data_IF_786942358483
#
_entry.id   IF_786942358483
#
_cell.length_a   1.000
_cell.length_b   1.000
_cell.length_c   1.000
_cell.angle_alpha   90.00
_cell.angle_beta   90.00
_cell.angle_gamma   90.00
#
_symmetry.space_group_name_H-M   'P 1'
#
loop_
_entity.id
_entity.type
_entity.pdbx_description
1 polymer ?
#
# COMPACT_ATOMS: atom_id res chain seq x y z
N UNK A 1 -13.53 -3.11 14.38
CA UNK A 1 -13.61 -3.87 12.81
C UNK A 1 -12.61 -3.11 11.66
N UNK A 2 -11.12 -2.94 11.98
CA UNK A 2 -10.14 -2.04 10.72
C UNK A 2 -10.88 -2.36 9.45
N UNK A 3 -11.28 -1.09 9.20
CA UNK A 3 -12.13 -0.65 7.45
C UNK A 3 -10.90 -0.96 6.30
N UNK A 4 -10.34 -1.77 6.58
CA UNK A 4 -8.92 -1.51 5.26
C UNK A 4 -8.74 -2.79 4.43
N UNK A 5 -9.65 -2.95 3.64
CA UNK A 5 -10.52 -3.98 2.68
C UNK A 5 -9.93 -5.20 2.61
N UNK A 6 -9.68 -5.94 3.78
CA UNK A 6 -9.36 -7.30 4.02
C UNK A 6 -10.07 -8.10 3.47
N UNK A 7 -10.40 -9.01 1.99
CA UNK A 7 -11.11 -9.08 1.21
C UNK A 7 -10.27 -10.48 0.72
N UNK A 8 -11.04 -11.59 1.25
CA UNK A 8 -10.18 -12.76 1.20
C UNK A 8 -11.42 -13.25 0.08
N UNK A 9 -9.73 -14.16 -1.09
CA UNK A 9 -10.12 -14.88 -2.04
C UNK A 9 -9.79 -16.27 -2.17
N UNK A 10 -10.34 -17.58 -3.02
CA UNK A 10 -9.76 -18.66 -2.58
C UNK A 10 -8.67 -18.78 -3.86
N UNK A 11 -8.35 -17.46 -4.92
CA UNK A 11 -7.32 -18.01 -6.31
C UNK A 11 -6.98 -15.90 -6.22
N UNK A 12 -5.76 -16.03 -6.41
CA UNK A 12 -4.71 -14.78 -6.95
C UNK A 12 -5.65 -14.27 -7.92
N UNK A 13 -5.68 -14.69 -8.63
CA UNK A 13 -6.81 -13.90 -10.16
C UNK A 13 -7.56 -13.43 -9.57
N UNK A 14 -8.54 -13.87 -8.78
CA UNK A 14 -9.65 -13.43 -7.94
C UNK A 14 -9.36 -12.21 -7.28
N UNK A 15 -8.27 -12.08 -6.46
CA UNK A 15 -7.48 -10.92 -5.47
C UNK A 15 -7.48 -10.18 -6.51
N UNK A 16 -6.30 -10.44 -7.58
CA UNK A 16 -5.30 -9.46 -8.78
C UNK A 16 -7.14 -8.68 -8.96
N UNK A 17 -8.18 -9.02 -9.63
CA UNK A 17 -9.17 -8.50 -10.18
C UNK A 17 -9.98 -7.52 -8.92
N UNK A 18 -10.19 -8.26 -7.71
CA UNK A 18 -10.29 -7.27 -6.96
C UNK A 18 -9.51 -5.77 -6.36
N UNK A 19 -8.30 -6.13 -6.83
CA UNK A 19 -7.82 -4.76 -6.51
C UNK A 19 -7.50 -3.72 -7.65
N UNK A 20 -7.88 -4.10 -8.99
CA UNK A 20 -8.19 -3.52 -10.26
C UNK A 20 -9.79 -3.06 -10.03
N UNK A 21 -10.93 -3.72 -9.77
CA UNK A 21 -12.23 -3.41 -9.58
C UNK A 21 -11.94 -2.09 -8.38
N UNK A 22 -11.76 -2.38 -7.41
CA UNK A 22 -11.30 -1.13 -5.79
C UNK A 22 -10.32 -0.28 -6.66
N UNK A 23 -9.09 0.04 -7.28
CA UNK A 23 -8.43 0.86 -8.05
C UNK A 23 -8.81 1.90 -8.81
N UNK A 24 -9.56 2.96 -7.99
CA UNK A 24 -10.20 4.04 -8.09
C UNK A 24 -8.73 4.57 -8.78
N UNK A 25 -7.68 4.95 -10.01
CA UNK A 25 -6.53 5.75 -9.79
C UNK A 25 -5.73 4.90 -10.24
N UNK A 26 -5.06 5.23 -11.41
CA UNK A 26 -3.37 4.69 -11.65
C UNK A 26 -2.43 4.36 -10.76
N UNK A 27 -2.15 4.81 -9.41
CA UNK A 27 -1.32 5.08 -8.72
C UNK A 27 -1.10 4.50 -7.29
N UNK A 28 -2.03 3.17 -7.26
CA UNK A 28 -2.31 2.29 -5.60
C UNK A 28 -1.21 1.37 -5.75
N UNK A 29 -0.40 1.53 -4.91
CA UNK A 29 0.87 0.46 -3.69
C UNK A 29 -0.18 -0.27 -3.25
N UNK A 30 -0.22 -1.64 -3.76
CA UNK A 30 -0.86 -2.80 -2.95
C UNK A 30 -0.43 -4.54 -2.67
N UNK A 31 -0.74 -4.78 -1.64
CA UNK A 31 -0.20 -6.15 -0.98
C UNK A 31 -1.31 -7.55 -1.52
N UNK A 32 -0.93 -8.60 -1.87
CA UNK A 32 -1.52 -9.50 -1.48
C UNK A 32 -0.77 -10.61 -0.84
N UNK A 33 -1.58 -10.93 0.74
CA UNK A 33 -1.06 -12.11 1.27
C UNK A 33 -1.65 -13.14 0.97
N UNK A 34 -1.02 -14.43 0.53
CA UNK A 34 -1.19 -15.78 0.50
C UNK A 34 -0.86 -16.72 1.57
N UNK A 35 -1.83 -17.55 1.95
CA UNK A 35 -1.44 -18.23 3.37
C UNK A 35 -1.69 -19.77 3.11
N UNK A 36 -0.66 -20.68 3.06
CA UNK A 36 -1.38 -21.62 2.33
C UNK A 36 0.25 -22.79 3.73
N UNK A 37 -0.27 -23.98 3.50
CA UNK A 37 -0.47 -25.12 4.50
C UNK A 37 0.10 -26.23 3.07
N UNK A 38 1.23 -26.65 3.27
CA UNK A 38 1.78 -27.49 2.53
C UNK A 38 1.07 -28.99 2.70
N UNK A 39 0.87 -29.84 3.87
CA UNK A 39 1.08 -30.99 3.93
C UNK A 39 -0.55 -31.13 3.47
N UNK A 40 -1.68 -29.79 3.54
CA UNK A 40 -3.36 -30.40 2.97
C UNK A 40 -3.29 -29.31 1.73
N UNK A 41 -2.48 -29.02 1.10
CA UNK A 41 -2.39 -27.78 0.27
C UNK A 41 -3.66 -26.93 -0.03
N UNK A 42 -3.96 -26.43 1.17
CA UNK A 42 -5.28 -25.64 1.51
C UNK A 42 -4.40 -24.22 1.46
N UNK A 43 -4.58 -23.25 0.40
CA UNK A 43 -4.42 -21.66 0.65
C UNK A 43 -5.72 -20.89 0.26
N UNK A 44 -5.28 -19.46 0.74
CA UNK A 44 -6.24 -18.34 0.93
C UNK A 44 -5.35 -16.63 0.32
N UNK A 45 -5.73 -16.03 -0.07
CA UNK A 45 -5.64 -14.91 -0.46
C UNK A 45 -5.71 -13.56 0.07
N UNK A 46 -5.29 -12.62 0.78
CA UNK A 46 -6.34 -11.42 1.67
C UNK A 46 -5.89 -10.00 0.60
N UNK A 47 -6.42 -9.51 0.29
CA UNK A 47 -5.71 -7.94 -0.18
C UNK A 47 -5.69 -6.98 0.73
N UNK A 48 -4.48 -6.48 0.48
CA UNK A 48 -4.28 -5.03 1.07
C UNK A 48 -4.22 -3.56 0.50
N UNK A 49 -4.30 -2.41 0.49
CA UNK A 49 -4.20 -1.53 -0.47
C UNK A 49 -3.53 -0.39 0.75
N UNK A 50 -2.51 -0.05 0.08
CA UNK A 50 -1.88 1.02 0.62
C UNK A 50 -2.96 2.26 0.85
N UNK A 51 -3.14 3.03 1.95
CA UNK A 51 -3.78 4.08 2.38
C UNK A 51 -3.10 5.27 2.03
N UNK A 52 -1.89 5.57 1.74
CA UNK A 52 -1.42 7.03 1.71
C UNK A 52 -1.54 7.29 -0.28
N UNK A 53 -1.68 6.31 -1.39
CA UNK A 53 -2.44 6.76 -2.07
C UNK A 53 -3.37 6.78 -2.55
N UNK A 54 -4.24 6.17 -1.47
CA UNK A 54 -5.90 6.30 -1.13
C UNK A 54 -6.27 8.02 -1.05
N UNK A 55 -5.41 8.47 -0.10
CA UNK A 55 -5.59 10.00 0.43
C UNK A 55 -4.87 10.63 -1.06
N UNK A 56 -3.79 10.62 -1.50
CA UNK A 56 -3.14 11.21 -2.49
C UNK A 56 -4.35 11.59 -3.47
N UNK A 57 -4.65 9.91 -4.22
CA UNK A 57 -5.61 10.21 -5.31
C UNK A 57 -6.73 10.81 -5.27
N UNK A 58 -7.40 10.74 -3.85
CA UNK A 58 -8.94 11.51 -3.61
C UNK A 58 -8.89 12.86 -3.54
N UNK A 59 -7.46 13.12 -2.82
CA UNK A 59 -7.03 14.79 -2.61
C UNK A 59 -6.81 15.21 -3.81
N UNK A 60 -6.25 14.37 -5.00
CA UNK A 60 -6.03 15.01 -6.69
C UNK A 60 -6.86 14.81 -7.24
N UNK A 61 -7.88 13.82 -7.10
CA UNK A 61 -9.82 14.38 -7.75
C UNK A 61 -10.00 14.92 -7.14
N UNK A 62 -10.30 15.00 -5.81
CA UNK A 62 -11.10 16.57 -5.35
C UNK A 62 -10.20 17.85 -5.32
N UNK A 63 -8.97 18.08 -6.02
CA UNK A 63 -7.94 19.40 -6.38
C UNK A 63 -8.80 19.58 -7.89
N UNK A 64 -8.40 18.15 -8.81
CA UNK A 64 -9.04 18.75 -10.18
C UNK A 64 -10.46 18.87 -10.26
N UNK A 65 -11.38 18.47 -9.75
CA UNK A 65 -12.43 19.19 -9.43
C UNK A 65 -12.82 20.56 -8.62
N UNK A 66 -12.15 20.59 -8.18
CA UNK A 66 -12.05 21.68 -7.66
C UNK A 66 -11.32 23.30 -8.57
N UNK A 67 -10.28 22.36 -9.46
CA UNK A 67 -9.58 23.20 -10.24
C UNK A 67 -10.29 23.63 -11.93
N UNK A 68 -11.43 22.74 -12.49
CA UNK A 68 -12.14 22.52 -12.89
C UNK A 68 -13.51 23.68 -12.41
N UNK A 69 -13.99 23.47 -11.21
CA UNK A 69 -14.47 24.42 -10.62
C UNK A 69 -14.34 26.08 -10.82
N UNK A 70 -12.68 25.92 -10.33
CA UNK A 70 -12.30 27.39 -10.54
C UNK A 70 -12.29 28.09 -11.82
N UNK A 71 -11.84 27.78 -12.92
CA UNK A 71 -11.99 27.56 -14.07
C UNK A 71 -12.87 28.31 -14.80
N UNK A 72 -14.04 27.98 -14.40
CA UNK A 72 -15.17 28.15 -14.40
C UNK A 72 -15.87 29.59 -13.98
N UNK A 73 -15.24 29.71 -12.55
CA UNK A 73 -15.31 30.60 -11.95
C UNK A 73 -14.56 31.65 -12.07
N UNK A 74 -13.20 32.18 -12.83
CA UNK A 74 -11.71 32.74 -12.77
C UNK A 74 -12.79 33.96 -12.98
N UNK A 75 -12.91 35.25 -11.86
CA UNK A 75 -12.51 36.42 -12.28
C UNK A 75 -11.50 36.96 -13.33
N UNK A 76 -12.08 37.97 -14.11
CA UNK A 76 -10.96 38.73 -14.90
C UNK A 76 -10.43 40.07 -13.93
N UNK A 77 -9.50 39.61 -12.62
CA UNK A 77 -9.33 40.36 -11.80
C UNK A 77 -8.88 40.30 -10.56
N UNK A 78 -8.62 41.25 -9.56
CA UNK A 78 -8.30 40.57 -7.88
C UNK A 78 -9.51 40.20 -7.37
N UNK A 79 -9.43 39.12 -6.75
CA UNK A 79 -10.51 38.43 -6.00
C UNK A 79 -11.25 39.18 -5.02
N UNK A 80 -12.72 39.66 -4.75
CA UNK A 80 -13.30 40.05 -4.08
C UNK A 80 -13.30 39.25 -2.72
N UNK A 81 -13.91 40.24 -1.51
CA UNK A 81 -14.26 39.70 -0.72
C UNK A 81 -14.80 38.18 -0.14
N UNK A 82 -15.86 38.47 -1.23
CA UNK A 82 -17.32 37.62 -1.55
C UNK A 82 -17.02 36.27 -1.92
N UNK A 83 -15.80 36.59 -3.29
CA UNK A 83 -15.67 35.72 -3.56
C UNK A 83 -14.80 34.57 -2.78
N UNK A 84 -13.73 35.54 -2.16
CA UNK A 84 -12.71 34.57 -1.24
C UNK A 84 -13.60 33.84 0.21
N UNK A 85 -14.61 34.20 0.39
CA UNK A 85 -15.29 33.50 1.49
C UNK A 85 -15.67 32.54 0.48
N UNK A 86 -16.76 32.31 -0.30
CA UNK A 86 -17.43 31.16 -1.14
C UNK A 86 -15.81 30.47 -1.81
N UNK A 87 -14.59 30.63 -2.06
CA UNK A 87 -13.61 29.73 -1.96
C UNK A 87 -13.17 28.99 -0.91
N UNK A 88 -13.58 29.85 0.49
CA UNK A 88 -12.94 29.20 1.62
C UNK A 88 -14.28 28.36 2.37
N UNK A 89 -15.51 28.39 2.09
CA UNK A 89 -16.75 27.76 2.11
C UNK A 89 -16.31 26.20 1.16
N UNK A 90 -16.03 26.31 0.30
CA UNK A 90 -15.87 25.21 -0.79
C UNK A 90 -14.39 24.29 -0.28
N UNK A 91 -13.51 25.04 0.05
CA UNK A 91 -12.49 24.43 0.28
C UNK A 91 -12.82 23.44 2.05
N UNK A 92 -13.43 24.11 3.01
CA UNK A 92 -14.24 23.55 4.12
C UNK A 92 -14.68 22.36 3.74
N UNK A 93 -15.73 22.26 2.80
CA UNK A 93 -16.61 21.16 2.35
C UNK A 93 -16.21 20.31 2.02
N UNK A 94 -14.72 20.40 1.72
CA UNK A 94 -13.69 19.48 0.32
C UNK A 94 -13.37 18.49 1.58
N UNK A 95 -12.52 19.36 2.65
CA UNK A 95 -12.05 18.76 3.74
C UNK A 95 -12.80 17.83 4.41
N UNK A 96 -14.36 18.50 4.68
CA UNK A 96 -15.17 17.31 5.40
C UNK A 96 -15.34 16.08 4.74
N UNK A 97 -15.51 16.41 3.45
CA UNK A 97 -16.08 15.01 2.59
C UNK A 97 -14.22 14.44 2.87
N UNK A 98 -13.73 14.53 2.86
CA UNK A 98 -12.12 14.22 2.68
C UNK A 98 -11.82 13.25 4.00
N UNK A 99 -12.29 13.87 5.33
CA UNK A 99 -12.42 13.46 7.05
C UNK A 99 -13.91 12.19 7.13
N UNK A 100 -14.82 12.88 6.68
CA UNK A 100 -15.90 11.84 6.47
C UNK A 100 -15.59 10.30 5.90
N UNK A 101 -14.52 10.54 4.31
CA UNK A 101 -15.10 9.31 3.80
C UNK A 101 -13.04 8.85 3.86
N UNK A 102 -12.13 9.33 4.73
CA UNK A 102 -11.16 8.83 5.54
C UNK A 102 -11.95 8.18 7.19
N UNK A 103 -12.58 9.30 7.01
CA UNK A 103 -13.30 8.30 8.51
C UNK A 103 -13.99 7.23 8.56
N UNK A 104 -14.96 6.97 7.18
CA UNK A 104 -15.56 5.41 6.99
C UNK A 104 -14.56 4.96 6.30
N UNK A 105 -13.91 5.20 5.86
CA UNK A 105 -11.82 4.25 5.98
C UNK A 105 -11.54 4.13 7.22
N UNK A 106 -11.90 4.64 8.49
CA UNK A 106 -11.17 3.85 9.68
C UNK A 106 -9.62 4.64 9.35
N UNK A 107 -9.61 6.30 8.88
CA UNK A 107 -8.03 6.36 8.65
C UNK A 107 -8.32 7.50 9.60
N UNK A 108 -9.40 7.90 10.02
CA UNK A 108 -9.60 9.43 10.67
C UNK A 108 -10.16 9.12 12.25
N UNK A 109 -8.92 8.77 13.23
CA UNK A 109 -9.11 8.65 14.70
C UNK A 109 -7.66 9.40 14.92
N UNK A 110 -7.82 10.21 16.10
CA UNK A 110 -6.31 10.21 16.96
C UNK A 110 -6.12 9.38 17.30
N UNK A 111 -6.54 8.00 17.56
CA UNK A 111 -6.15 6.85 17.86
C UNK A 111 -6.02 5.86 17.28
N UNK A 112 -6.12 5.79 15.86
CA UNK A 112 -6.95 5.14 14.80
C UNK A 112 -5.18 5.16 13.98
N UNK A 113 -4.40 4.64 14.03
CA UNK A 113 -2.81 4.32 13.24
C UNK A 113 -2.86 3.80 12.05
N UNK A 114 -2.41 5.38 11.58
CA UNK A 114 -1.69 5.83 10.72
C UNK A 114 -1.87 4.82 9.33
N UNK A 115 -1.86 5.95 8.57
CA UNK A 115 -0.99 6.24 7.00
C UNK A 115 -0.32 5.24 6.46
N UNK A 116 -0.61 3.65 6.03
CA UNK A 116 1.18 3.27 6.07
C UNK A 116 0.77 2.56 4.45
N UNK A 117 2.33 2.17 4.00
CA UNK A 117 2.75 0.87 3.42
C UNK A 117 2.10 -0.49 2.96
N UNK A 118 1.71 -0.69 1.53
CA UNK A 118 0.82 -1.88 1.63
C UNK A 118 1.56 -3.48 3.00
N UNK A 119 2.83 -3.46 2.60
CA UNK A 119 3.39 -4.10 4.00
C UNK A 119 3.25 -4.19 5.17
N UNK A 120 3.16 -2.48 5.72
CA UNK A 120 2.47 -2.43 7.06
C UNK A 120 0.89 -2.93 6.89
N UNK A 121 -0.09 -2.95 6.11
CA UNK A 121 -1.19 -3.18 6.02
C UNK A 121 -1.33 -4.62 6.47
N UNK A 122 -0.22 -5.34 5.72
CA UNK A 122 0.01 -6.80 5.99
C UNK A 122 0.41 -7.36 6.99
N UNK A 123 1.25 -6.73 7.93
CA UNK A 123 1.76 -6.83 9.23
C UNK A 123 0.34 -6.43 10.27
N UNK A 124 -0.06 -5.16 10.44
CA UNK A 124 -1.41 -4.65 10.97
C UNK A 124 -2.64 -5.93 11.10
N UNK A 125 -2.74 -6.57 9.92
CA UNK A 125 -3.39 -7.36 9.73
C UNK A 125 -3.56 -8.66 9.64
N UNK A 126 -2.01 -9.07 9.99
CA UNK A 126 -1.58 -10.84 10.39
C UNK A 126 -2.37 -11.57 11.17
N UNK A 127 -2.60 -11.02 12.37
CA UNK A 127 -3.56 -12.15 12.94
C UNK A 127 -5.19 -12.24 12.96
N UNK A 128 -5.23 -11.23 12.33
CA UNK A 128 -6.81 -11.60 11.85
C UNK A 128 -7.06 -12.38 10.57
N UNK A 129 -6.06 -12.11 9.72
CA UNK A 129 -5.71 -13.50 8.46
C UNK A 129 -5.53 -14.75 9.02
N UNK A 130 -4.61 -14.72 10.05
CA UNK A 130 -4.37 -16.24 10.39
C UNK A 130 -5.41 -17.02 10.78
N UNK A 131 -6.20 -16.22 12.00
CA UNK A 131 -7.76 -16.15 12.58
C UNK A 131 -8.25 -16.57 10.98
N UNK A 132 -8.82 -16.07 10.57
CA UNK A 132 -9.72 -16.16 9.32
C UNK A 132 -9.48 -17.59 8.47
N UNK A 133 -7.91 -17.42 7.96
CA UNK A 133 -7.13 -18.65 7.22
C UNK A 133 -7.86 -19.93 8.27
N UNK A 134 -7.37 -19.81 9.61
CA UNK A 134 -7.82 -21.18 10.59
C UNK A 134 -9.29 -21.58 10.86
N UNK A 135 -10.76 -20.32 10.70
CA UNK A 135 -11.57 -20.51 10.75
C UNK A 135 -11.98 -21.04 9.42
N UNK A 136 -11.63 -21.11 7.84
CA UNK A 136 -11.75 -21.41 7.08
C UNK A 136 -11.55 -22.96 6.91
N UNK A 137 -10.19 -23.33 6.91
CA UNK A 137 -9.74 -24.76 7.32
C UNK A 137 -9.67 -25.49 8.51
N UNK A 138 -10.97 -25.37 8.96
CA UNK A 138 -11.09 -25.94 10.15
C UNK A 138 -9.92 -26.15 11.88
N UNK A 139 -9.86 -24.99 11.88
CA UNK A 139 -8.26 -24.78 12.68
C UNK A 139 -7.45 -25.41 12.43
N UNK A 140 -6.60 -25.74 11.20
CA UNK A 140 -5.64 -25.89 10.19
C UNK A 140 -4.78 -24.46 10.62
N UNK A 141 -3.45 -24.25 10.83
CA UNK A 141 -2.58 -23.44 10.39
C UNK A 141 -1.47 -23.23 9.30
N UNK A 142 -1.43 -21.90 8.63
CA UNK A 142 -0.71 -22.28 7.28
C UNK A 142 1.07 -22.15 7.91
N UNK A 143 1.83 -22.77 6.76
CA UNK A 143 3.48 -22.75 7.14
C UNK A 143 3.71 -22.78 5.92
N UNK A 144 3.17 -21.88 4.99
CA UNK A 144 3.90 -21.46 3.90
C UNK A 144 3.17 -19.74 3.72
N UNK A 145 3.94 -19.19 2.96
CA UNK A 145 3.87 -17.61 3.12
C UNK A 145 3.82 -17.33 1.95
N UNK A 146 3.30 -16.70 1.09
CA UNK A 146 3.55 -15.99 -0.04
C UNK A 146 2.98 -13.98 -0.42
N UNK A 147 3.97 -13.50 -0.38
CA UNK A 147 3.34 -11.73 -0.71
C UNK A 147 3.46 -11.40 -2.10
N UNK A 148 2.47 -11.06 -2.62
CA UNK A 148 2.43 -10.05 -3.79
C UNK A 148 2.17 -8.74 -3.84
N UNK A 149 3.58 -8.11 -4.16
CA UNK A 149 3.19 -6.35 -4.04
C UNK A 149 3.35 -5.83 -5.58
N UNK A 150 3.11 -4.44 -5.43
CA UNK A 150 3.12 -3.68 -6.47
C UNK A 150 4.05 -3.18 -6.96
N UNK A 151 5.02 -3.31 -5.75
CA UNK A 151 6.72 -2.28 -5.26
C UNK A 151 7.07 -3.35 -4.57
N UNK A 152 8.66 -3.57 -4.65
CA UNK A 152 9.16 -3.83 -3.78
C UNK A 152 9.59 -3.18 -2.41
N UNK A 153 9.75 -3.64 -1.41
CA UNK A 153 9.41 -3.12 0.10
C UNK A 153 10.67 -1.47 -0.23
N UNK A 154 10.42 -0.83 0.68
CA UNK A 154 11.62 0.27 0.70
C UNK A 154 12.60 0.02 1.92
N UNK A 155 13.85 0.08 1.95
CA UNK A 155 14.88 -0.10 2.71
C UNK A 155 15.26 1.29 3.35
N UNK A 156 14.85 2.20 3.56
CA UNK A 156 14.98 3.58 3.69
C UNK A 156 13.64 4.21 4.75
N UNK A 157 14.03 5.11 5.46
CA UNK A 157 13.01 5.98 5.84
C UNK A 157 12.45 6.71 5.02
N UNK A 158 11.11 6.25 4.86
CA UNK A 158 10.03 6.72 3.19
C UNK A 158 9.50 8.15 4.46
N UNK A 159 9.71 8.54 5.21
CA UNK A 159 9.16 9.68 5.86
C UNK A 159 8.25 9.17 7.07
N UNK A 160 7.81 10.01 8.11
CA UNK A 160 6.83 9.70 8.90
C UNK A 160 5.43 8.88 8.78
N UNK A 161 5.07 9.02 7.66
CA UNK A 161 3.53 8.90 7.26
C UNK A 161 3.61 7.72 6.62
N UNK A 162 4.59 6.97 6.50
CA UNK A 162 5.15 5.77 5.58
C UNK A 162 5.50 4.78 6.47
N UNK A 163 6.78 4.95 7.29
CA UNK A 163 7.56 4.21 8.34
C UNK A 163 7.88 4.34 9.44
N UNK A 164 6.55 5.30 10.33
CA UNK A 164 6.24 5.23 11.66
C UNK A 164 5.06 4.51 12.56
N UNK A 165 4.07 4.54 11.39
CA UNK A 165 3.33 3.64 11.79
C UNK A 165 2.74 2.36 12.56
N UNK A 166 4.39 1.35 12.67
CA UNK A 166 4.37 1.09 13.64
C UNK A 166 5.30 0.89 14.76
N UNK A 167 5.19 1.47 15.75
CA UNK A 167 5.90 1.91 16.83
C UNK A 167 6.63 0.62 17.63
N UNK A 168 7.69 1.05 18.02
CA UNK A 168 8.66 0.40 18.08
C UNK A 168 9.15 -1.10 17.26
N UNK A 169 8.47 -0.82 15.82
CA UNK A 169 9.42 -1.39 14.82
C UNK A 169 10.34 -0.90 13.81
N UNK A 170 10.97 -1.39 13.92
CA UNK A 170 11.88 -1.04 11.80
C UNK A 170 11.56 0.27 11.38
N UNK A 171 12.14 0.93 10.91
CA UNK A 171 11.53 2.33 10.05
C UNK A 171 11.12 1.42 8.47
N UNK A 172 12.31 0.82 7.93
CA UNK A 172 12.05 0.62 6.53
C UNK A 172 10.48 -0.97 6.38
N UNK A 173 9.87 -0.87 5.26
CA UNK A 173 9.08 -2.02 5.09
C UNK A 173 9.96 -3.18 4.68
N UNK A 174 10.94 -3.24 4.44
CA UNK A 174 11.97 -5.03 4.74
C UNK A 174 12.36 -5.06 5.60
N UNK A 175 12.75 -4.29 6.56
CA UNK A 175 13.40 -4.59 8.05
C UNK A 175 11.89 -4.57 8.83
N UNK A 176 11.00 -4.12 8.60
CA UNK A 176 9.40 -4.61 9.74
C UNK A 176 9.18 -6.27 8.69
N UNK A 177 9.22 -6.33 7.55
CA UNK A 177 8.65 -7.65 7.04
C UNK A 177 10.05 -8.82 7.94
N UNK A 178 11.24 -8.24 7.75
CA UNK A 178 12.42 -9.13 8.15
C UNK A 178 11.91 -9.36 9.60
N UNK A 179 11.40 -8.68 10.52
CA UNK A 179 11.42 -8.51 11.46
C UNK A 179 9.60 -9.56 11.93
N UNK A 180 8.83 -9.46 11.23
CA UNK A 180 7.73 -10.44 10.90
C UNK A 180 8.03 -12.06 10.41
N UNK A 181 8.92 -12.25 9.71
CA UNK A 181 9.75 -13.29 9.03
C UNK A 181 10.51 -13.94 10.38
N UNK A 182 11.00 -13.38 11.54
CA UNK A 182 11.56 -13.63 12.72
C UNK A 182 10.97 -13.93 13.49
N UNK A 183 9.87 -13.43 13.84
CA UNK A 183 8.92 -13.78 14.34
C UNK A 183 7.46 -14.50 14.45
N UNK A 184 7.60 -15.34 13.75
CA UNK A 184 6.57 -16.53 12.89
C UNK A 184 7.55 -17.86 12.53
N UNK A 185 8.15 -18.28 13.38
CA UNK A 185 9.19 -19.46 13.19
C UNK A 185 8.18 -20.66 12.97
N UNK A 186 7.09 -20.60 12.75
CA UNK A 186 5.36 -21.76 12.26
C UNK A 186 5.78 -21.72 11.26
N UNK A 187 5.91 -20.76 10.61
CA UNK A 187 5.97 -20.51 9.10
C UNK A 187 7.51 -20.73 7.89
N UNK A 188 7.31 -21.80 7.96
CA UNK A 188 8.48 -22.56 7.26
C UNK A 188 9.15 -21.85 5.52
N UNK A 189 8.43 -21.36 4.94
CA UNK A 189 8.34 -20.76 3.27
C UNK A 189 8.35 -19.83 3.58
N UNK A 190 8.55 -18.62 3.50
CA UNK A 190 8.26 -17.22 3.03
C UNK A 190 8.67 -17.03 1.60
N UNK A 191 7.86 -16.64 0.58
CA UNK A 191 8.19 -15.87 -0.76
C UNK A 191 7.61 -14.18 -0.92
N UNK A 192 8.02 -13.75 -1.43
CA UNK A 192 7.60 -12.24 -1.98
C UNK A 192 8.31 -11.70 -3.42
N UNK A 193 6.95 -12.29 -4.09
CA UNK A 193 6.90 -11.27 -5.12
C UNK A 193 6.67 -10.18 -5.25
N UNK A 194 7.38 -9.15 -6.09
CA UNK A 194 7.44 -7.43 -6.30
C UNK A 194 7.40 -7.61 -7.87
N UNK A 195 6.70 -6.59 -8.29
CA UNK A 195 5.86 -6.06 -9.75
C UNK A 195 6.88 -5.35 -10.66
N UNK A 196 7.37 -4.63 -9.64
CA UNK A 196 8.34 -3.03 -9.91
C UNK A 196 9.52 -3.04 -8.48
N UNK A 197 10.94 -2.60 -9.15
CA UNK A 197 11.43 -2.07 -7.96
C UNK A 197 10.66 -0.83 -7.90
N UNK A 198 11.00 -0.55 -6.12
CA UNK A 198 11.16 0.30 -5.31
C UNK A 198 11.94 1.37 -6.00
N UNK A 199 11.79 2.82 -6.26
CA UNK A 199 12.53 4.09 -6.43
C UNK A 199 12.83 4.32 -7.86
N UNK A 200 12.26 4.65 -9.17
CA UNK A 200 12.78 5.21 -10.16
C UNK A 200 12.11 6.25 -9.59
N UNK A 201 11.42 7.12 -9.42
CA UNK A 201 11.07 8.53 -9.12
C UNK A 201 11.64 8.92 -7.54
N UNK A 202 11.74 7.91 -6.71
CA UNK A 202 12.39 8.58 -5.11
C UNK A 202 13.70 8.85 -5.47
N UNK A 203 14.03 7.77 -6.04
CA UNK A 203 16.03 7.58 -6.11
C UNK A 203 15.97 9.49 -7.05
N UNK A 204 15.65 9.36 -8.04
CA UNK A 204 15.60 10.65 -8.65
C UNK A 204 15.59 12.39 -7.73
N UNK A 205 14.59 11.70 -6.90
CA UNK A 205 14.12 13.01 -5.77
C UNK A 205 15.24 12.99 -4.52
N UNK A 206 15.78 11.63 -4.38
CA UNK A 206 16.77 11.82 -2.85
C UNK A 206 18.17 11.97 -4.01
N UNK A 207 18.46 11.85 -5.05
CA UNK A 207 19.77 12.16 -5.59
C UNK A 207 19.69 13.64 -5.95
N UNK A 208 18.52 13.80 -6.12
CA UNK A 208 18.64 16.17 -6.58
C UNK A 208 19.44 16.43 -5.38
N UNK A 209 19.50 15.86 -3.97
CA UNK A 209 19.15 16.46 -2.65
C UNK A 209 20.59 15.93 -1.48
N UNK A 210 21.18 14.50 -1.96
CA UNK A 210 21.67 13.65 -1.62
C UNK A 210 23.09 13.97 -1.82
N UNK A 211 24.02 13.70 -1.05
CA UNK A 211 25.61 13.49 -1.07
C UNK A 211 25.78 12.26 -1.70
N UNK A 212 27.03 11.81 -3.01
CA UNK A 212 27.30 10.85 -3.19
C UNK A 212 27.83 9.27 -2.13
N UNK A 213 27.66 9.78 -0.74
CA UNK A 213 27.81 8.53 0.27
C UNK A 213 26.25 8.61 0.62
N UNK A 214 25.38 9.26 0.71
CA UNK A 214 24.16 8.70 1.16
C UNK A 214 23.59 8.06 -0.13
N UNK A 215 23.78 8.43 -1.37
CA UNK A 215 23.59 7.48 -2.77
C UNK A 215 23.91 6.28 -2.54
N UNK A 216 24.80 5.89 -2.38
CA UNK A 216 26.26 4.59 -2.37
C UNK A 216 25.17 4.06 -1.27
N UNK A 217 24.96 4.64 0.02
CA UNK A 217 23.74 4.06 0.96
C UNK A 217 22.79 3.11 1.14
N UNK A 218 22.05 4.22 0.16
CA UNK A 218 21.07 3.42 -0.61
C UNK A 218 20.88 2.54 -1.61
N UNK A 219 21.90 2.40 -2.45
CA UNK A 219 21.88 1.42 -3.45
C UNK A 219 22.37 0.31 -2.78
N UNK A 220 23.73 0.58 -1.73
CA UNK A 220 23.44 -1.07 -1.04
C UNK A 220 22.31 -1.34 -0.12
N UNK A 221 21.06 -0.59 0.52
CA UNK A 221 20.58 -0.90 0.86
C UNK A 221 19.34 -1.95 0.24
N UNK A 222 19.00 -1.31 -1.40
CA UNK A 222 18.35 -2.04 -2.21
C UNK A 222 19.05 -3.16 -2.46
N UNK A 223 20.53 -3.78 -2.58
CA UNK A 223 20.70 -4.31 -3.03
C UNK A 223 20.45 -5.76 -1.95
N UNK A 224 20.20 -5.51 -0.98
CA UNK A 224 19.42 -6.44 0.69
C UNK A 224 18.26 -7.10 -0.57
N UNK A 225 17.65 -6.09 -1.09
CA UNK A 225 16.03 -6.57 -1.12
C UNK A 225 16.58 -7.02 -2.61
N UNK A 226 17.38 -6.78 -3.67
CA UNK A 226 17.37 -7.73 -5.09
C UNK A 226 18.74 -8.75 -5.31
N UNK A 227 19.08 -9.02 -3.60
CA UNK A 227 19.99 -10.13 -4.11
C UNK A 227 19.64 -11.36 -3.03
N UNK A 228 17.89 -10.67 -2.23
CA UNK A 228 17.67 -11.79 -1.12
C UNK A 228 16.96 -12.78 -1.76
N UNK A 229 16.85 -14.34 -2.15
CA UNK A 229 16.34 -15.32 -2.73
C UNK A 229 14.87 -15.15 -2.33
N UNK A 230 14.55 -14.57 -1.17
CA UNK A 230 13.28 -14.56 -0.56
C UNK A 230 11.98 -13.75 -1.67
N UNK A 231 13.06 -12.25 -2.14
CA UNK A 231 12.60 -11.40 -2.83
C UNK A 231 12.69 -11.42 -4.18
N UNK A 232 11.27 -12.06 -5.04
CA UNK A 232 11.82 -12.04 -6.36
C UNK A 232 10.61 -11.37 -6.95
N UNK A 233 11.25 -10.41 -8.65
CA UNK A 233 10.25 -10.00 -9.20
C UNK A 233 9.46 -11.18 -9.64
N UNK A 234 8.28 -10.48 -10.16
CA UNK A 234 7.19 -10.98 -10.82
C UNK A 234 7.83 -12.18 -12.21
N UNK A 235 7.38 -13.01 -12.34
CA UNK A 235 7.53 -13.97 -13.15
C UNK A 235 6.61 -13.59 -14.47
N UNK A 236 6.89 -14.18 -15.83
CA UNK A 236 6.10 -14.34 -16.56
C UNK A 236 4.57 -15.13 -16.55
N UNK A 237 4.73 -15.26 -16.06
CA UNK A 237 2.91 -15.89 -15.44
C UNK A 237 2.76 -15.01 -14.67
N UNK A 238 3.14 -14.24 -13.45
CA UNK A 238 2.54 -13.73 -12.20
C UNK A 238 2.40 -12.17 -13.21
N UNK A 239 2.56 -11.73 -14.50
CA UNK A 239 2.57 -10.56 -14.88
C UNK A 239 1.50 -10.81 -16.13
N UNK A 240 1.05 -11.86 -16.56
CA UNK A 240 0.26 -12.37 -17.52
C UNK A 240 -1.25 -12.33 -16.76
N UNK A 241 -1.23 -13.04 -15.17
CA UNK A 241 -2.00 -12.92 -14.61
C UNK A 241 -2.38 -11.76 -14.15
N UNK A 242 -1.81 -11.32 -13.74
CA UNK A 242 -1.92 -9.44 -12.79
C UNK A 242 -2.75 -8.65 -14.50
N UNK A 243 -2.28 -8.86 -15.65
CA UNK A 243 -2.64 -8.01 -16.85
C UNK A 243 -4.10 -8.66 -17.04
N UNK A 244 -4.48 -9.89 -17.36
CA UNK A 244 -5.75 -10.31 -17.71
C UNK A 244 -6.35 -10.31 -16.39
N UNK A 245 -6.56 -9.64 -15.40
CA UNK A 245 -6.96 -9.06 -13.94
C UNK A 245 -7.39 -7.61 -14.07
N UNK A 246 -7.17 -7.07 -15.18
CA UNK A 246 -6.69 -5.66 -15.60
C UNK A 246 -5.72 -4.83 -14.93
N UNK A 247 -5.33 -5.43 -14.56
CA UNK A 247 -4.36 -4.60 -13.26
C UNK A 247 -3.23 -4.15 -14.20
N UNK A 248 -3.23 -2.58 -14.13
CA UNK A 248 -2.05 -2.03 -15.15
C UNK A 248 -1.29 -1.47 -14.46
N UNK A 249 0.00 -1.93 -14.52
CA UNK A 249 1.58 -1.32 -14.13
C UNK A 249 1.19 0.22 -14.30
N UNK A 250 0.91 0.74 -12.68
CA UNK A 250 1.10 2.64 -12.60
C UNK A 250 1.96 3.10 -13.37
N UNK A 251 2.29 4.35 -13.59
CA UNK A 251 3.12 5.10 -14.53
C UNK A 251 3.90 5.07 -14.03
#
# INVERSE_FOLDING_TARGET
MLPNLLASFDELGQAFANIARNSIGKNRVWAIAELGNRSSGNKRFWVTISTQNTLQVIGNELKSSLDEANARSKPIGPMTKLEASNFNAVRRTINEKIADYVGRQGMGGDDDGGVGHAEERVIMGWDEMIKQYGTHFNREEPDEVRLYLSDSPCTIHDGPKASDNLPGKPKSCYAKLELLVTQKPEIKSWTIYYRKKWGMLEQKKAAKNQTPAAWGEVQQRQAMVNDNPRYQLFTEELEKLANDANLKRGG
#
